data_IF_239654810408
#
_entry.id   IF_239654810408
#
_cell.length_a   1.000
_cell.length_b   1.000
_cell.length_c   1.000
_cell.angle_alpha   90.00
_cell.angle_beta   90.00
_cell.angle_gamma   90.00
#
_symmetry.space_group_name_H-M   'P 1'
#
loop_
_entity.id
_entity.type
_entity.pdbx_description
1 polymer ?
#
# COMPACT_ATOMS: atom_id res chain seq x y z
N UNK A 1 -5.92 -8.46 13.94
CA UNK A 1 -5.20 -8.11 13.42
C UNK A 1 -3.76 -8.16 14.45
N UNK A 2 -2.82 -8.61 14.27
CA UNK A 2 -1.30 -9.16 15.31
C UNK A 2 -0.52 -8.39 14.74
N UNK A 3 0.59 -7.44 15.04
CA UNK A 3 1.37 -7.08 14.67
C UNK A 3 1.65 -5.93 13.00
N UNK A 4 0.08 -5.88 13.34
CA UNK A 4 -0.13 -4.79 12.14
C UNK A 4 0.26 -2.91 12.35
N UNK A 5 0.27 -2.25 11.18
CA UNK A 5 -0.12 -1.12 10.99
C UNK A 5 -1.49 -0.60 10.59
N UNK A 6 -1.87 0.03 11.30
CA UNK A 6 -3.37 0.07 10.50
C UNK A 6 -3.42 1.35 10.37
N UNK A 7 -3.58 1.85 8.60
CA UNK A 7 -3.98 3.19 8.71
C UNK A 7 -5.98 3.61 8.26
N UNK A 8 -6.33 4.34 9.58
CA UNK A 8 -7.38 4.27 9.43
C UNK A 8 -7.82 5.79 8.87
N UNK A 9 -8.62 5.76 7.72
CA UNK A 9 -8.98 7.00 7.22
C UNK A 9 -10.93 7.60 7.92
N UNK A 10 -11.27 6.95 8.28
CA UNK A 10 -12.40 6.95 8.75
C UNK A 10 -12.41 7.95 10.43
N UNK A 11 -12.44 9.08 9.83
CA UNK A 11 -12.07 10.76 10.90
C UNK A 11 -13.51 10.47 11.80
N UNK A 12 -14.34 10.00 11.85
CA UNK A 12 -15.26 9.79 12.40
C UNK A 12 -15.04 8.23 13.77
N UNK A 13 -14.12 7.85 13.78
CA UNK A 13 -13.59 6.79 14.90
C UNK A 13 -14.11 5.64 14.97
N UNK A 14 -14.25 5.49 13.92
CA UNK A 14 -15.01 3.62 14.19
C UNK A 14 -14.18 2.83 14.41
N UNK A 15 -13.03 3.05 14.40
CA UNK A 15 -11.90 1.87 14.81
C UNK A 15 -11.49 2.16 16.50
N UNK A 16 -11.84 3.40 16.62
CA UNK A 16 -10.97 3.89 18.18
C UNK A 16 -11.96 3.01 19.60
N UNK A 17 -12.75 2.63 19.29
CA UNK A 17 -13.28 1.22 20.27
C UNK A 17 -12.84 0.47 20.44
N UNK A 18 -12.03 0.07 19.61
CA UNK A 18 -11.05 -1.00 19.39
C UNK A 18 -9.25 -0.70 19.54
N UNK A 19 -9.22 0.64 19.79
CA UNK A 19 -7.61 0.77 20.43
C UNK A 19 -6.86 -0.13 21.39
N UNK A 20 -7.54 -0.29 22.62
CA UNK A 20 -7.28 -1.29 24.01
C UNK A 20 -6.84 -2.84 22.94
N UNK A 21 -7.38 -3.15 22.07
CA UNK A 21 -7.02 -4.49 21.80
C UNK A 21 -6.58 -4.66 20.28
N UNK A 22 -6.26 -3.01 20.00
CA UNK A 22 -5.17 -3.21 18.91
C UNK A 22 -4.26 -3.12 19.37
N UNK A 23 -3.30 -2.76 20.29
CA UNK A 23 -2.67 -2.45 21.40
C UNK A 23 -2.26 -3.74 21.67
N UNK A 24 -2.81 -4.59 22.45
CA UNK A 24 -2.86 -5.69 22.81
C UNK A 24 -2.57 -6.66 22.15
N UNK A 25 -2.95 -6.38 20.74
CA UNK A 25 -2.40 -7.51 19.41
C UNK A 25 -1.07 -7.12 19.05
N UNK A 26 -0.01 -6.30 19.46
CA UNK A 26 0.78 -5.48 19.11
C UNK A 26 0.42 -4.93 17.96
N UNK A 27 -0.02 -4.06 17.24
CA UNK A 27 -0.63 -3.36 16.60
C UNK A 27 -0.75 -1.74 16.59
N UNK A 28 -0.81 -1.31 15.79
CA UNK A 28 -0.79 0.40 15.87
C UNK A 28 -1.69 0.97 14.93
N UNK A 29 -3.03 2.04 15.44
CA UNK A 29 -3.67 2.64 14.46
C UNK A 29 -3.03 4.23 14.35
N UNK A 30 -3.34 4.53 13.46
CA UNK A 30 -2.78 5.77 12.55
C UNK A 30 -3.73 6.61 11.75
N UNK A 31 -4.45 7.55 12.50
CA UNK A 31 -5.35 8.07 11.48
C UNK A 31 -4.47 8.70 10.67
N UNK A 32 -4.94 8.85 9.07
CA UNK A 32 -5.08 9.43 8.07
C UNK A 32 -5.69 9.79 6.86
N UNK A 33 -5.62 11.12 6.16
CA UNK A 33 -6.41 11.89 5.12
C UNK A 33 -5.63 11.46 3.84
N UNK A 34 -4.24 10.61 3.36
CA UNK A 34 -4.27 10.94 2.21
C UNK A 34 -2.99 9.58 2.07
N UNK A 35 -3.19 9.33 1.11
CA UNK A 35 -2.05 7.70 0.39
C UNK A 35 -0.77 8.70 0.54
N UNK A 36 -0.64 10.06 0.77
CA UNK A 36 0.61 10.44 0.91
C UNK A 36 1.46 10.09 2.25
N UNK A 37 0.46 10.84 3.04
CA UNK A 37 0.82 10.59 4.12
C UNK A 37 1.15 9.43 4.84
N UNK A 38 0.40 8.29 4.57
CA UNK A 38 0.79 6.84 4.71
C UNK A 38 2.08 6.52 4.19
N UNK A 39 2.55 6.52 2.99
CA UNK A 39 3.88 6.63 2.11
C UNK A 39 4.96 6.98 2.92
N UNK A 40 4.82 7.93 3.68
CA UNK A 40 5.65 8.90 4.31
C UNK A 40 6.03 7.89 5.42
N UNK A 41 5.00 7.86 6.04
CA UNK A 41 4.88 6.93 7.17
C UNK A 41 5.49 5.55 7.57
N UNK A 42 5.00 4.88 6.44
CA UNK A 42 5.55 3.59 6.23
C UNK A 42 6.89 3.47 5.72
N UNK A 43 7.74 4.54 5.02
CA UNK A 43 9.13 4.71 4.97
C UNK A 43 9.84 5.18 6.18
N UNK A 44 9.42 6.01 7.01
CA UNK A 44 9.51 6.13 7.95
C UNK A 44 9.88 4.75 8.96
N UNK A 45 8.69 4.07 9.37
CA UNK A 45 9.03 3.12 9.88
C UNK A 45 9.97 1.81 9.79
N UNK A 46 9.83 1.91 8.15
CA UNK A 46 10.39 1.02 7.62
C UNK A 46 12.36 1.81 7.59
N UNK A 47 12.29 2.64 7.97
CA UNK A 47 13.98 3.38 8.69
C UNK A 47 14.28 3.24 9.83
N UNK A 48 13.08 3.30 10.65
CA UNK A 48 13.30 2.90 12.23
C UNK A 48 13.33 1.59 12.62
N UNK A 49 13.23 0.29 11.34
CA UNK A 49 13.47 -0.64 11.51
C UNK A 49 12.02 -1.24 12.40
N UNK A 50 11.04 -0.51 12.05
CA UNK A 50 9.52 -0.40 12.99
C UNK A 50 8.14 -0.56 12.23
N UNK A 51 8.57 -1.14 11.04
CA UNK A 51 7.46 -1.46 9.38
C UNK A 51 6.85 -2.33 10.51
N UNK A 52 5.84 -3.12 10.65
CA UNK A 52 5.37 -3.99 11.11
C UNK A 52 4.66 -5.14 9.62
N UNK A 53 4.63 -6.33 9.51
CA UNK A 53 4.57 -6.93 8.75
C UNK A 53 2.67 -6.77 7.61
N UNK A 54 2.23 -6.40 8.84
CA UNK A 54 0.76 -6.43 8.26
C UNK A 54 0.58 -4.88 7.77
N UNK A 55 -0.02 -4.04 7.12
CA UNK A 55 -0.27 -2.82 6.92
C UNK A 55 -1.41 -3.06 6.43
N UNK A 56 -2.78 -2.70 7.05
CA UNK A 56 -3.84 -2.46 6.63
C UNK A 56 -4.74 -1.06 6.75
N UNK A 57 -5.07 -1.07 5.50
CA UNK A 57 -5.69 0.22 4.99
C UNK A 57 -7.31 0.44 5.36
N UNK A 58 -8.36 0.83 6.30
CA UNK A 58 -9.40 0.89 6.53
C UNK A 58 -9.86 2.34 6.59
N UNK A 59 -10.46 3.13 5.61
CA UNK A 59 -10.71 2.16 4.36
C UNK A 59 -10.59 2.88 2.86
N UNK A 60 -10.26 2.18 2.08
CA UNK A 60 -9.25 2.84 0.69
C UNK A 60 -10.74 3.52 0.18
N UNK A 61 -11.59 3.34 0.01
CA UNK A 61 -12.67 4.24 -0.87
C UNK A 61 -12.75 5.83 -0.02
N UNK A 62 -12.41 5.73 1.29
CA UNK A 62 -11.94 7.68 1.95
C UNK A 62 -10.98 7.94 1.64
N UNK A 63 -9.83 6.80 1.89
CA UNK A 63 -8.51 7.59 1.10
C UNK A 63 -8.51 8.35 -0.45
N UNK A 64 -9.17 7.46 -1.16
CA UNK A 64 -9.18 7.61 -2.94
C UNK A 64 -10.15 9.04 -3.02
N UNK A 65 -11.48 8.74 -2.78
CA UNK A 65 -12.19 10.20 -2.69
C UNK A 65 -11.36 11.26 -2.01
N UNK A 66 -10.71 11.61 -0.98
CA UNK A 66 -9.65 12.61 -0.07
C UNK A 66 -8.42 13.37 -1.12
N UNK A 67 -8.07 11.89 -2.13
CA UNK A 67 -7.00 11.73 -2.88
C UNK A 67 -7.61 12.70 -4.40
N UNK A 68 -8.95 12.30 -4.55
CA UNK A 68 -9.48 12.91 -5.72
C UNK A 68 -9.54 14.29 -5.56
N UNK A 69 -10.19 15.04 -4.44
CA UNK A 69 -10.52 16.16 -4.20
C UNK A 69 -9.37 17.33 -4.07
N UNK A 70 -8.08 16.34 -3.13
CA UNK A 70 -7.24 17.71 -3.11
C UNK A 70 -6.47 17.56 -4.37
N UNK A 71 -6.45 16.81 -5.41
CA UNK A 71 -6.43 16.91 -6.96
C UNK A 71 -6.84 17.89 -7.45
N UNK A 72 -8.34 17.92 -7.21
CA UNK A 72 -9.31 18.67 -8.01
C UNK A 72 -10.44 19.37 -6.59
N UNK A 73 -10.11 19.92 -6.13
CA UNK A 73 -10.49 20.49 -5.08
C UNK A 73 -11.72 21.72 -5.62
N UNK A 74 -12.46 22.06 -7.22
CA UNK A 74 -13.12 22.37 -7.64
C UNK A 74 -14.15 21.71 -8.22
N UNK A 75 -13.73 20.50 -7.93
CA UNK A 75 -14.40 19.54 -8.92
C UNK A 75 -15.26 19.29 -10.38
N UNK A 76 -14.08 20.13 -11.45
CA UNK A 76 -14.00 20.35 -12.66
C UNK A 76 -14.07 19.25 -13.10
N UNK A 77 -14.53 19.53 -14.86
CA UNK A 77 -14.15 18.42 -16.35
C UNK A 77 -12.76 17.73 -15.80
N UNK A 78 -11.58 18.21 -15.10
CA UNK A 78 -10.34 17.06 -15.14
C UNK A 78 -10.01 16.45 -14.25
N UNK A 79 -11.87 15.42 -14.13
CA UNK A 79 -11.84 14.01 -12.90
C UNK A 79 -10.64 13.31 -13.44
N UNK A 80 -10.71 13.13 -14.72
CA UNK A 80 -9.67 11.82 -15.85
C UNK A 80 -8.43 11.87 -15.03
N UNK A 81 -8.09 13.05 -14.94
CA UNK A 81 -6.29 13.38 -14.64
C UNK A 81 -6.69 13.61 -12.97
N UNK A 82 -7.30 13.80 -12.29
CA UNK A 82 -7.34 13.75 -10.91
C UNK A 82 -7.28 12.25 -10.41
N UNK A 83 -8.03 11.42 -11.18
CA UNK A 83 -8.19 9.93 -11.03
C UNK A 83 -7.00 9.31 -11.12
N UNK A 84 -6.12 9.41 -12.20
CA UNK A 84 -4.86 9.07 -12.48
C UNK A 84 -4.11 9.04 -11.76
N UNK A 85 -3.72 10.72 -10.90
CA UNK A 85 -2.73 10.45 -9.72
C UNK A 85 -3.25 10.53 -8.21
N UNK A 86 -4.73 9.95 -8.26
CA UNK A 86 -5.05 8.92 -7.00
C UNK A 86 -4.90 7.67 -7.50
N UNK A 87 -4.95 7.22 -8.86
CA UNK A 87 -4.45 5.93 -8.80
C UNK A 87 -2.80 5.72 -8.98
N UNK A 88 -2.12 6.62 -9.38
CA UNK A 88 -0.41 6.76 -8.82
C UNK A 88 -0.05 6.71 -7.73
N UNK A 89 -1.19 7.26 -7.24
CA UNK A 89 -0.51 7.23 -5.32
C UNK A 89 -0.91 5.85 -4.45
N UNK A 90 -1.67 5.33 -5.34
CA UNK A 90 -1.97 3.95 -4.74
C UNK A 90 -1.41 3.29 -5.17
N UNK A 91 -0.72 3.17 -6.54
CA UNK A 91 0.53 2.66 -7.18
C UNK A 91 1.58 2.14 -6.15
N UNK A 92 1.98 3.69 -5.46
CA UNK A 92 3.08 3.91 -4.46
C UNK A 92 3.13 3.00 -3.62
N UNK A 93 1.89 2.84 -2.70
CA UNK A 93 1.47 2.43 -1.56
C UNK A 93 1.79 0.86 -2.14
N UNK A 94 0.88 -0.02 -3.34
CA UNK A 94 1.04 -1.15 -3.58
C UNK A 94 2.74 -2.04 -3.43
N UNK A 95 3.31 -0.65 -4.53
CA UNK A 95 4.52 -1.13 -4.65
C UNK A 95 5.93 -0.95 -3.47
N UNK A 96 5.42 -0.36 -2.80
CA UNK A 96 6.15 -0.67 -1.09
C UNK A 96 5.79 -1.90 -0.71
N UNK A 97 4.68 -2.02 -0.56
CA UNK A 97 4.00 -3.07 0.39
C UNK A 97 4.61 -4.71 -0.26
N UNK A 98 4.74 -4.57 -2.14
CA UNK A 98 5.38 -5.46 -2.29
C UNK A 98 6.88 -5.73 -2.76
N UNK A 99 7.53 -4.45 -2.21
CA UNK A 99 9.08 -4.22 -2.62
C UNK A 99 9.50 -4.97 -1.15
N UNK A 100 9.10 -4.42 0.04
CA UNK A 100 9.15 -4.78 1.42
C UNK A 100 8.23 -6.15 2.04
N UNK A 101 7.52 -6.79 0.85
CA UNK A 101 7.36 -8.42 1.46
C UNK A 101 5.97 -7.86 2.82
N UNK A 102 5.29 -6.93 2.25
CA UNK A 102 4.35 -6.34 3.56
C UNK A 102 3.09 -7.22 3.18
N UNK A 103 2.36 -7.85 3.89
CA UNK A 103 0.67 -8.11 4.00
C UNK A 103 -0.01 -7.05 3.57
N UNK A 104 -0.36 -6.63 2.76
CA UNK A 104 -1.52 -5.57 2.46
C UNK A 104 -2.78 -5.75 2.63
N UNK A 105 -3.91 -5.18 3.42
CA UNK A 105 -5.20 -5.98 3.74
C UNK A 105 -5.91 -4.33 3.39
N UNK A 106 -6.30 -4.25 2.30
CA UNK A 106 -7.48 -3.23 2.13
C UNK A 106 -9.31 -3.33 2.18
N UNK A 107 -9.63 -2.61 3.42
CA UNK A 107 -11.03 -2.40 3.18
C UNK A 107 -12.06 -1.42 2.51
N UNK A 108 -12.78 -1.62 1.55
CA UNK A 108 -13.26 -1.01 0.60
C UNK A 108 -14.83 -1.22 0.58
N UNK A 109 -15.34 0.24 0.77
CA UNK A 109 -16.83 0.19 0.43
C UNK A 109 -16.77 -0.54 -1.29
N UNK A 110 -18.46 -0.74 -1.52
CA UNK A 110 -18.92 -1.33 -2.40
C UNK A 110 -19.74 -0.39 -3.64
N UNK A 111 -19.66 -0.48 -4.71
CA UNK A 111 -20.57 0.80 -5.41
C UNK A 111 -21.08 -0.31 -6.30
N UNK A 112 -21.64 0.39 -7.20
CA UNK A 112 -22.47 -0.16 -8.51
C UNK A 112 -21.77 -0.72 -9.63
N UNK A 113 -21.74 -1.37 -10.09
CA UNK A 113 -21.03 -1.48 -11.34
C UNK A 113 -21.95 -1.36 -12.33
N UNK A 114 -21.93 -0.86 -13.71
CA UNK A 114 -22.50 -0.48 -15.03
C UNK A 114 -21.41 -0.75 -16.46
N UNK A 115 -22.52 -1.24 -17.06
CA UNK A 115 -21.76 -1.86 -18.37
C UNK A 115 -22.99 -1.06 -19.02
N UNK A 116 -22.53 0.05 -20.17
CA UNK A 116 -23.78 0.94 -20.87
C UNK A 116 -24.94 0.91 -20.44
N UNK A 117 -25.18 1.72 -19.36
CA UNK A 117 -26.02 2.06 -18.45
C UNK A 117 -26.58 1.17 -17.69
N UNK A 118 -26.72 -0.79 -17.79
CA UNK A 118 -27.10 -1.22 -16.90
C UNK A 118 -26.54 -1.98 -15.77
N UNK A 119 -26.92 -1.94 -14.64
CA UNK A 119 -26.27 -2.18 -13.07
C UNK A 119 -25.91 -3.61 -13.69
N UNK A 120 -24.50 -4.07 -13.62
CA UNK A 120 -24.18 -5.20 -14.10
C UNK A 120 -23.78 -6.11 -12.52
N UNK A 121 -23.07 -5.54 -11.57
CA UNK A 121 -22.83 -6.04 -10.64
C UNK A 121 -22.61 -4.39 -9.66
N UNK A 122 -21.37 -5.31 -8.84
CA UNK A 122 -21.00 -4.74 -7.38
C UNK A 122 -19.12 -4.66 -7.56
N UNK A 123 -18.46 -3.92 -7.32
CA UNK A 123 -17.11 -3.22 -7.16
C UNK A 123 -16.36 -2.88 -5.87
N UNK A 124 -15.34 -3.34 -6.13
CA UNK A 124 -14.69 -2.29 -4.76
C UNK A 124 -14.72 -0.97 -5.31
N UNK A 125 -15.10 0.12 -4.06
CA UNK A 125 -15.13 1.61 -4.40
C UNK A 125 -13.68 2.12 -3.52
N UNK A 126 -12.90 2.36 -5.22
CA UNK A 126 -11.45 2.34 -4.46
C UNK A 126 -10.49 3.32 -5.86
N UNK A 127 -9.07 3.12 -6.13
CA UNK A 127 -8.38 3.51 -7.06
C UNK A 127 -8.96 2.12 -8.35
N UNK A 128 -8.64 2.97 -9.63
CA UNK A 128 -8.96 1.99 -10.69
C UNK A 128 -7.80 1.01 -10.45
N UNK A 129 -8.70 -0.45 -10.92
CA UNK A 129 -8.08 -1.54 -10.37
C UNK A 129 -7.81 -2.26 -9.13
N UNK A 130 -8.32 -1.83 -8.41
CA UNK A 130 -8.04 -2.02 -6.83
C UNK A 130 -8.08 -3.47 -7.20
N UNK A 131 -9.52 -4.36 -7.28
CA UNK A 131 -9.43 -5.87 -7.22
C UNK A 131 -8.42 -6.42 -8.02
N UNK A 132 -7.58 -6.21 -8.94
CA UNK A 132 -7.06 -6.64 -10.11
C UNK A 132 -5.68 -6.78 -9.30
N UNK A 133 -5.28 -5.64 -8.59
CA UNK A 133 -3.84 -5.52 -7.88
C UNK A 133 -4.10 -6.64 -6.59
N UNK A 134 -4.85 -6.80 -5.90
CA UNK A 134 -5.15 -8.09 -5.27
C UNK A 134 -4.97 -9.25 -5.31
N UNK A 135 -4.58 -10.45 -4.49
CA UNK A 135 -4.11 -11.65 -4.75
C UNK A 135 -5.03 -12.30 -4.47
N UNK A 136 -5.96 -11.63 -3.57
CA UNK A 136 -7.56 -12.68 -2.45
C UNK A 136 -8.35 -11.24 -2.30
N UNK A 137 -9.72 -11.27 -3.07
CA UNK A 137 -10.62 -10.43 -3.14
C UNK A 137 -11.74 -11.54 -2.64
N UNK A 138 -11.99 -11.08 -1.35
CA UNK A 138 -13.36 -11.47 -0.86
C UNK A 138 -14.56 -10.00 -0.39
N UNK A 139 -15.87 -10.75 -0.73
CA UNK A 139 -17.01 -9.46 -0.30
C UNK A 139 -17.82 -10.26 0.53
N UNK A 140 -17.50 -9.18 1.33
CA UNK A 140 -18.21 -9.64 3.10
C UNK A 140 -19.96 -9.19 2.58
N UNK A 141 -20.44 -10.52 3.50
CA UNK A 141 -22.11 -10.42 3.43
C UNK A 141 -22.42 -10.23 5.30
N UNK A 142 -23.28 -9.42 4.82
CA UNK A 142 -23.67 -9.68 6.84
C UNK A 142 -25.57 -10.47 6.63
N UNK A 143 -24.88 -11.70 7.45
CA UNK A 143 -25.89 -12.37 7.67
C UNK A 143 -27.15 -11.49 8.55
N UNK A 144 -28.53 -11.60 8.49
CA UNK A 144 -29.38 -11.11 9.21
C UNK A 144 -30.32 -12.34 9.95
N UNK A 145 -30.85 -11.95 11.09
CA UNK A 145 -31.42 -12.50 12.18
C UNK A 145 -33.05 -12.18 11.44
N UNK A 146 -34.17 -12.76 11.73
CA UNK A 146 -35.33 -12.76 11.57
C UNK A 146 -36.01 -11.32 12.12
N UNK A 147 -35.63 -10.41 12.88
CA UNK A 147 -35.66 -9.40 13.52
C UNK A 147 -34.45 -8.31 12.40
N UNK A 148 -34.42 -8.61 11.45
CA UNK A 148 -33.07 -7.61 10.90
C UNK A 148 -31.84 -7.18 11.22
N UNK A 149 -32.07 -8.42 12.32
CA UNK A 149 -29.44 -7.30 13.44
C UNK A 149 -29.02 -8.02 12.41
N UNK A 150 -28.06 -7.32 12.31
CA UNK A 150 -26.54 -8.02 11.49
C UNK A 150 -26.36 -9.27 12.77
N UNK A 151 -25.95 -10.58 12.38
CA UNK A 151 -25.69 -11.88 12.82
C UNK A 151 -24.13 -12.12 12.32
N UNK A 152 -23.14 -12.16 13.04
CA UNK A 152 -22.39 -13.13 13.18
C UNK A 152 -21.88 -14.00 13.01
N UNK A 153 -20.62 -14.94 11.89
CA UNK A 153 -19.64 -14.77 11.42
C UNK A 153 -20.59 -13.98 10.00
N UNK A 154 -19.89 -13.35 9.24
CA UNK A 154 -20.00 -12.73 8.06
C UNK A 154 -20.31 -13.64 6.83
N UNK A 155 -20.54 -13.58 5.86
CA UNK A 155 -20.04 -14.86 4.63
C UNK A 155 -19.24 -14.08 4.12
N UNK A 156 -18.24 -15.15 3.86
CA UNK A 156 -17.44 -14.69 2.62
C UNK A 156 -17.07 -14.73 1.58
N UNK A 157 -17.85 -14.35 0.52
CA UNK A 157 -17.68 -14.65 -0.89
C UNK A 157 -16.22 -14.64 -1.90
N UNK A 158 -15.81 -15.21 -2.15
CA UNK A 158 -14.25 -14.90 -2.84
C UNK A 158 -14.86 -14.84 -4.34
N UNK A 159 -14.18 -13.44 -4.68
CA UNK A 159 -14.35 -13.08 -5.73
C UNK A 159 -13.07 -13.70 -7.00
N UNK A 160 -11.83 -13.31 -5.94
CA UNK A 160 -10.54 -13.88 -6.40
C UNK A 160 -10.18 -14.20 -5.49
N UNK A 161 -9.19 -15.32 -5.88
CA UNK A 161 -7.99 -16.25 -5.29
C UNK A 161 -6.69 -16.36 -5.97
N UNK A 162 -6.05 -15.83 -5.98
CA UNK A 162 -4.76 -16.60 -7.15
C UNK A 162 -4.27 -17.43 -5.87
N UNK A 163 -3.50 -18.74 -6.23
CA UNK A 163 -3.12 -19.72 -5.63
C UNK A 163 -2.44 -20.24 -6.56
N UNK A 164 -1.18 -21.29 -6.33
CA UNK A 164 -0.39 -22.11 -7.23
C UNK A 164 -1.25 -23.11 -7.29
N UNK A 165 -1.27 -23.43 -8.64
CA UNK A 165 -2.02 -24.59 -9.35
C UNK A 165 -1.57 -26.14 -8.26
N UNK A 166 -0.46 -25.78 -8.01
CA UNK A 166 0.27 -27.41 -7.42
C UNK A 166 -0.17 -26.88 -5.74
N UNK A 167 -0.91 -25.98 -5.46
CA UNK A 167 -1.23 -25.88 -4.05
C UNK A 167 -1.57 -27.17 -3.63
N UNK A 168 -1.20 -28.03 -2.71
CA UNK A 168 -2.13 -29.09 -2.11
C UNK A 168 -3.05 -29.17 -0.93
N UNK A 169 -3.43 -27.52 -0.56
CA UNK A 169 -4.27 -27.57 0.18
C UNK A 169 -5.77 -27.52 -0.12
N UNK A 170 -5.77 -27.80 -1.38
CA UNK A 170 -7.16 -28.58 -2.05
C UNK A 170 -7.67 -27.17 -2.97
N UNK A 171 -8.85 -27.07 -3.39
CA UNK A 171 -10.04 -25.98 -3.69
C UNK A 171 -10.28 -25.07 -3.36
N UNK A 172 -10.44 -23.92 -3.15
CA UNK A 172 -10.75 -22.43 -2.59
C UNK A 172 -12.44 -22.83 -2.51
N UNK A 173 -13.12 -23.01 -1.82
CA UNK A 173 -14.45 -22.68 -1.46
C UNK A 173 -14.95 -21.40 -1.99
N UNK A 174 -15.86 -21.34 -3.10
CA UNK A 174 -16.76 -20.09 -3.53
C UNK A 174 -17.63 -19.04 -2.26
N UNK A 175 -17.55 -19.80 -1.35
CA UNK A 175 -18.00 -19.01 -0.08
C UNK A 175 -17.25 -19.65 1.53
N UNK A 176 -17.25 -18.68 2.05
CA UNK A 176 -16.98 -19.56 3.81
C UNK A 176 -17.51 -18.37 4.74
N UNK A 177 -17.67 -19.10 6.18
CA UNK A 177 -17.99 -18.27 7.02
C UNK A 177 -16.78 -17.52 7.80
N UNK A 178 -16.48 -16.07 7.51
CA UNK A 178 -15.62 -14.97 7.59
C UNK A 178 -15.41 -15.33 9.10
N UNK A 179 -14.68 -16.22 9.36
CA UNK A 179 -13.55 -15.86 10.82
C UNK A 179 -12.13 -16.22 10.21
N UNK A 180 -11.16 -15.86 11.32
CA UNK A 180 -10.13 -15.83 11.14
C UNK A 180 -9.20 -17.11 11.10
N UNK A 181 -10.02 -18.12 11.66
CA UNK A 181 -9.65 -19.35 12.02
C UNK A 181 -9.86 -20.41 10.38
N UNK A 182 -11.19 -19.83 9.57
CA UNK A 182 -11.30 -20.11 8.73
C UNK A 182 -10.53 -19.92 7.40
N UNK A 183 -10.38 -18.49 7.32
CA UNK A 183 -9.49 -17.37 6.56
C UNK A 183 -7.90 -18.43 6.63
N UNK A 184 -7.80 -18.52 7.89
CA UNK A 184 -5.95 -19.52 7.87
C UNK A 184 -6.21 -20.61 7.37
N UNK A 185 -7.09 -21.42 7.54
CA UNK A 185 -6.96 -22.87 7.11
C UNK A 185 -7.14 -22.60 5.53
N UNK A 186 -7.83 -21.87 5.04
CA UNK A 186 -7.93 -21.90 3.05
C UNK A 186 -6.62 -21.41 3.32
N UNK A 187 -6.36 -20.29 3.46
CA UNK A 187 -4.68 -19.74 3.01
C UNK A 187 -3.94 -20.27 3.31
N UNK A 188 -3.99 -21.35 4.70
CA UNK A 188 -2.13 -21.56 5.28
C UNK A 188 -1.94 -21.22 6.32
N UNK A 189 -1.25 -21.18 6.98
CA UNK A 189 -0.45 -20.50 8.13
C UNK A 189 1.01 -20.14 8.17
N UNK A 190 1.44 -21.41 6.85
CA UNK A 190 2.98 -21.47 6.80
C UNK A 190 3.75 -21.08 6.18
N UNK A 191 2.96 -19.47 4.78
CA UNK A 191 3.45 -19.15 4.04
C UNK A 191 4.32 -17.65 4.57
N UNK A 192 5.74 -18.70 4.98
CA UNK A 192 6.90 -17.48 5.26
C UNK A 192 7.72 -17.68 4.17
N UNK A 193 7.83 -16.03 3.12
CA UNK A 193 8.39 -15.34 2.66
C UNK A 193 9.68 -15.17 3.00
N UNK A 194 11.01 -15.35 2.66
CA UNK A 194 11.94 -14.97 3.40
C UNK A 194 12.24 -13.20 2.98
N UNK A 195 11.89 -12.22 3.87
CA UNK A 195 12.07 -10.59 3.35
C UNK A 195 13.20 -10.44 2.91
N UNK A 196 13.25 -9.75 2.12
CA UNK A 196 14.16 -9.09 1.68
C UNK A 196 15.10 -7.67 2.53
N UNK A 197 15.59 -7.98 2.92
CA UNK A 197 16.32 -7.32 3.86
C UNK A 197 17.24 -6.34 3.53
N UNK A 198 16.08 -4.98 2.97
CA UNK A 198 16.47 -4.14 2.67
C UNK A 198 17.83 -3.10 3.31
N UNK A 199 18.89 -2.66 2.67
CA UNK A 199 19.86 -1.72 3.31
C UNK A 199 19.76 -0.09 2.68
N UNK A 200 19.46 0.51 3.65
CA UNK A 200 19.15 1.85 3.42
C UNK A 200 20.64 2.27 3.16
N UNK A 201 21.06 3.30 2.62
CA UNK A 201 22.04 4.02 2.04
C UNK A 201 22.26 4.74 3.43
N UNK A 202 23.92 4.88 4.35
CA UNK A 202 24.27 5.22 5.35
C UNK A 202 24.24 6.31 5.24
N UNK A 203 24.60 7.32 5.92
CA UNK A 203 24.47 8.70 6.04
C UNK A 203 25.67 8.95 5.42
N UNK A 204 27.02 8.24 5.99
CA UNK A 204 28.35 8.69 5.03
C UNK A 204 28.16 8.23 3.56
N UNK A 205 28.04 7.27 3.03
CA UNK A 205 27.39 6.95 1.53
C UNK A 205 26.90 8.62 0.99
N UNK A 206 25.80 8.71 1.38
CA UNK A 206 24.83 9.81 1.15
C UNK A 206 26.41 11.14 0.93
N UNK A 207 26.70 11.27 2.12
CA UNK A 207 27.64 12.59 2.34
C UNK A 207 28.51 12.22 1.38
N UNK A 208 28.94 10.94 1.17
CA UNK A 208 30.02 11.40 -0.05
C UNK A 208 29.57 11.32 -1.27
N UNK A 209 28.32 10.63 -1.61
CA UNK A 209 27.88 10.97 -2.81
C UNK A 209 27.35 12.85 -3.36
N UNK A 210 26.78 13.30 -2.05
CA UNK A 210 26.98 14.36 -2.05
C UNK A 210 27.77 15.14 -2.13
N UNK A 211 29.28 15.51 -1.61
CA UNK A 211 30.85 15.95 -1.98
C UNK A 211 30.88 15.33 -3.58
N UNK A 212 30.82 14.35 -4.08
CA UNK A 212 31.12 14.42 -5.20
C UNK A 212 30.25 15.24 -6.14
N UNK A 213 28.99 15.27 -6.36
CA UNK A 213 27.68 15.94 -6.62
C UNK A 213 27.91 17.46 -6.57
N UNK A 214 29.24 18.05 -5.62
CA UNK A 214 29.45 19.29 -5.53
C UNK A 214 30.13 19.89 -6.44
N UNK A 215 30.91 18.78 -7.22
CA UNK A 215 32.08 19.53 -8.37
C UNK A 215 31.34 19.42 -9.48
N UNK A 216 30.10 19.20 -9.82
CA UNK A 216 29.15 19.52 -10.68
C UNK A 216 28.79 20.85 -10.90
N UNK A 217 28.41 21.34 -11.95
CA UNK A 217 27.09 22.37 -12.18
C UNK A 217 26.24 21.92 -11.43
N UNK A 218 25.61 23.35 -10.38
CA UNK A 218 24.29 22.92 -9.82
C UNK A 218 23.51 22.61 -10.30
N UNK A 219 23.00 22.95 -11.53
CA UNK A 219 21.54 22.66 -11.95
C UNK A 219 21.55 21.08 -12.63
N UNK A 220 22.93 20.87 -13.57
CA UNK A 220 23.13 19.36 -13.19
C UNK A 220 22.96 18.17 -12.31
N UNK A 221 23.92 18.65 -11.39
CA UNK A 221 23.46 17.81 -9.82
C UNK A 221 22.26 17.87 -9.49
N UNK A 222 21.25 19.01 -9.48
CA UNK A 222 19.94 19.18 -9.39
C UNK A 222 18.96 17.89 -10.16
N UNK A 223 19.32 18.55 -11.75
CA UNK A 223 18.44 17.44 -12.60
C UNK A 223 18.97 15.55 -12.12
N UNK A 224 20.04 15.40 -11.97
CA UNK A 224 20.20 14.48 -11.63
C UNK A 224 19.92 13.66 -10.56
N UNK A 225 20.05 14.37 -9.51
CA UNK A 225 19.22 14.02 -8.10
C UNK A 225 17.72 13.58 -8.44
N UNK A 226 16.61 14.60 -9.02
CA UNK A 226 15.71 14.18 -9.57
C UNK A 226 14.81 13.48 -10.36
N UNK A 227 15.71 13.18 -11.51
CA UNK A 227 15.75 11.96 -12.11
C UNK A 227 16.07 10.62 -10.96
N UNK A 228 17.13 10.25 -10.40
CA UNK A 228 17.51 9.22 -9.65
C UNK A 228 16.28 9.06 -8.26
N UNK A 229 15.79 9.87 -7.91
CA UNK A 229 14.61 9.95 -6.93
C UNK A 229 13.71 9.52 -7.32
N UNK A 230 13.39 10.04 -8.58
CA UNK A 230 12.24 9.03 -9.57
C UNK A 230 12.36 8.01 -10.39
N UNK A 231 13.17 7.77 -9.96
CA UNK A 231 13.50 6.24 -10.23
C UNK A 231 13.84 5.56 -9.32
N UNK A 232 14.04 5.46 -8.46
CA UNK A 232 14.05 5.01 -7.09
C UNK A 232 12.66 5.00 -6.17
N UNK A 233 11.60 6.07 -6.99
CA UNK A 233 10.62 6.35 -6.22
C UNK A 233 10.46 6.55 -4.92
N UNK A 234 11.34 7.74 -4.80
CA UNK A 234 11.45 8.14 -3.13
C UNK A 234 11.87 9.57 -3.22
N UNK A 235 11.46 10.32 -1.89
CA UNK A 235 11.24 12.03 -2.09
C UNK A 235 12.77 12.30 -1.75
N UNK A 236 13.53 11.56 -1.18
CA UNK A 236 15.12 11.97 -0.76
C UNK A 236 16.07 10.45 -0.84
N UNK A 237 17.46 10.81 -0.87
CA UNK A 237 18.46 10.45 -0.64
C UNK A 237 18.40 9.55 0.62
N UNK A 238 17.70 9.71 1.58
CA UNK A 238 17.81 8.94 2.74
C UNK A 238 17.06 7.56 2.47
N UNK A 239 15.90 7.55 1.65
CA UNK A 239 15.29 6.43 1.55
C UNK A 239 15.43 5.37 0.30
N UNK A 240 16.76 5.92 -0.40
CA UNK A 240 17.16 5.16 -1.28
C UNK A 240 17.79 3.78 -0.87
N UNK A 241 18.67 3.07 -1.47
CA UNK A 241 19.19 1.96 -0.44
C UNK A 241 20.48 2.35 -0.92
N UNK A 242 21.35 1.03 -0.48
CA UNK A 242 23.15 1.01 -0.76
C UNK A 242 24.08 1.10 -1.55
N UNK A 243 22.93 0.17 -2.03
CA UNK A 243 23.26 -0.20 -3.50
C UNK A 243 22.70 0.89 -4.58
N UNK A 244 21.34 1.59 -4.61
CA UNK A 244 21.07 2.80 -5.58
C UNK A 244 22.13 3.78 -5.27
N UNK A 245 22.24 4.28 -3.90
CA UNK A 245 23.61 5.57 -4.23
C UNK A 245 25.13 5.05 -4.12
N UNK A 246 25.41 3.80 -4.14
CA UNK A 246 26.41 3.38 -4.61
C UNK A 246 26.36 3.58 -5.90
N UNK A 247 25.90 2.97 -6.68
CA UNK A 247 25.80 3.26 -8.33
C UNK A 247 25.25 4.56 -8.90
N UNK A 248 24.75 5.56 -8.02
CA UNK A 248 24.68 6.91 -8.13
C UNK A 248 25.99 7.65 -8.24
N UNK A 249 26.95 7.06 -7.05
CA UNK A 249 28.15 7.47 -7.10
C UNK A 249 29.24 7.39 -7.99
N UNK A 250 29.10 5.93 -8.43
CA UNK A 250 30.02 5.66 -9.53
C UNK A 250 29.70 5.95 -10.99
N UNK A 251 28.01 6.32 -11.06
CA UNK A 251 27.64 7.30 -12.15
C UNK A 251 28.25 8.40 -12.40
N UNK A 252 28.76 9.35 -11.09
CA UNK A 252 29.10 10.68 -11.19
C UNK A 252 30.76 10.65 -11.46
N UNK A 253 31.10 9.69 -11.19
CA UNK A 253 32.81 9.14 -10.96
C UNK A 253 33.17 9.53 -12.33
N UNK A 254 32.04 8.39 -13.16
CA UNK A 254 32.51 7.98 -14.71
C UNK A 254 32.14 9.41 -15.53
N UNK A 255 31.46 10.34 -14.90
CA UNK A 255 31.10 11.18 -15.89
C UNK A 255 32.34 12.57 -15.50
N UNK A 256 32.77 12.81 -14.51
CA UNK A 256 33.82 13.46 -13.81
C UNK A 256 34.93 12.96 -14.59
N UNK A 257 35.60 11.71 -14.27
CA UNK A 257 36.25 11.04 -14.43
C UNK A 257 36.90 11.16 -16.14
N UNK A 258 35.22 10.99 -16.94
CA UNK A 258 35.39 11.66 -18.65
C UNK A 258 35.85 12.83 -19.36
N UNK A 259 35.84 13.81 -18.48
CA UNK A 259 35.98 15.30 -18.74
C UNK A 259 37.28 16.03 -18.85
N UNK A 260 38.29 14.64 -18.42
CA UNK A 260 40.00 14.82 -18.79
C UNK A 260 40.35 14.64 -20.20
#
# INVERSE_FOLDING_TARGET
LKNAVIYDSDLGGGLAAYDKRIKDNGSVRIEVSSYAEILTDMRQRLKDGTLKETIALDHVTGLHQDSLLRHNPVQDSDYGRSNNKATYEWRGIREFARTFDSNLICISHMKAEYEKDKQVGKIADGAKNIEGDMHIVIRLESLKDDKGRKKYPSIANVIKWRRDPEDERGVVPASFKFTVEEFVKIHGSDYKRERVKVVFAKPETIESLTKIMSLLDKDVAAEMTGKWLKAAGVESMEFMTEEQVTKCTEFVQKKIGGIK
#
